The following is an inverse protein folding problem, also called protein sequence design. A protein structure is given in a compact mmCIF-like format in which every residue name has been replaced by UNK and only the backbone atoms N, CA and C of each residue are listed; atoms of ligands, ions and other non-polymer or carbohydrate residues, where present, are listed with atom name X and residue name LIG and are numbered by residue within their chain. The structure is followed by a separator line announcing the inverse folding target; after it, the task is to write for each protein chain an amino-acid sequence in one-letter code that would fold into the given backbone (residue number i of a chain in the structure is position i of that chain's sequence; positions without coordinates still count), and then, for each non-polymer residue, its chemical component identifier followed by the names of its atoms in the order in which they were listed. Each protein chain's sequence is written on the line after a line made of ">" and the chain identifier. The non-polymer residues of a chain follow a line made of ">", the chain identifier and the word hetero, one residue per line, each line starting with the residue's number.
data_IF_192478387812
#
_entry.id   IF_192478387812
#
_cell.length_a   1.000
_cell.length_b   1.000
_cell.length_c   1.000
_cell.angle_alpha   90.00
_cell.angle_beta   90.00
_cell.angle_gamma   90.00
#
_symmetry.space_group_name_H-M   'P 1'
#
loop_
_entity.id
_entity.type
_entity.pdbx_description
1 polymer ?
#
# COMPACT_ATOMS: atom_id res chain seq x y z
N UNK A 1 -21.81 9.75 -31.92
CA UNK A 1 -20.09 9.31 -32.45
C UNK A 1 -19.47 8.68 -31.81
N UNK A 2 -19.16 7.25 -31.38
CA UNK A 2 -18.71 6.20 -30.37
C UNK A 2 -17.12 7.28 -30.64
N UNK A 3 -16.60 7.06 -29.69
CA UNK A 3 -14.67 7.46 -29.76
C UNK A 3 -14.16 5.75 -30.51
N UNK A 4 -13.38 5.90 -31.33
CA UNK A 4 -13.05 4.69 -32.10
C UNK A 4 -12.04 3.89 -31.29
N UNK A 5 -11.78 2.48 -31.56
CA UNK A 5 -11.05 1.83 -30.80
C UNK A 5 -9.76 2.53 -30.62
N UNK A 6 -9.02 3.04 -31.35
CA UNK A 6 -7.71 3.85 -31.25
C UNK A 6 -7.59 4.90 -29.87
N UNK A 7 -9.07 5.65 -30.28
CA UNK A 7 -8.67 6.55 -29.23
C UNK A 7 -8.97 6.20 -27.60
N UNK A 8 -9.77 4.63 -27.43
CA UNK A 8 -9.76 4.06 -26.33
C UNK A 8 -8.09 3.56 -26.03
N UNK A 9 -7.52 3.36 -26.87
CA UNK A 9 -6.21 2.87 -26.58
C UNK A 9 -5.07 3.74 -25.72
N UNK A 10 -5.82 4.96 -26.68
CA UNK A 10 -4.82 6.66 -26.35
C UNK A 10 -4.88 7.18 -25.38
N UNK A 11 -6.25 6.63 -24.88
CA UNK A 11 -6.94 7.32 -23.71
C UNK A 11 -6.43 6.76 -22.25
N UNK A 12 -6.42 5.38 -22.44
CA UNK A 12 -5.90 4.22 -21.70
C UNK A 12 -4.32 4.38 -21.07
N UNK A 13 -3.67 5.12 -22.57
CA UNK A 13 -2.21 4.90 -22.62
C UNK A 13 -1.31 6.52 -21.72
N UNK A 14 -2.17 7.45 -21.87
CA UNK A 14 -2.26 8.47 -21.26
C UNK A 14 -2.93 8.44 -19.70
N UNK A 15 -3.93 7.92 -18.98
CA UNK A 15 -3.68 7.52 -17.99
C UNK A 15 -2.80 6.49 -17.17
N UNK A 16 -2.12 4.83 -17.86
CA UNK A 16 -1.28 4.25 -17.92
C UNK A 16 0.17 5.32 -17.55
N UNK A 17 0.06 6.39 -18.17
CA UNK A 17 1.89 7.25 -18.17
C UNK A 17 1.81 8.50 -17.03
N UNK A 18 -0.16 9.13 -16.81
CA UNK A 18 0.29 9.68 -15.75
C UNK A 18 0.19 8.75 -14.34
N UNK A 19 0.00 7.83 -14.39
CA UNK A 19 -0.38 6.83 -13.09
C UNK A 19 1.49 6.42 -13.48
N UNK A 20 1.89 6.26 -13.94
CA UNK A 20 3.85 6.10 -13.82
C UNK A 20 4.39 7.02 -13.46
N UNK A 21 4.01 8.83 -14.15
CA UNK A 21 4.95 9.64 -13.63
C UNK A 21 4.29 9.64 -12.51
N UNK A 22 3.17 9.62 -11.93
CA UNK A 22 2.66 10.40 -10.09
C UNK A 22 3.50 9.23 -9.92
N UNK A 23 3.57 7.96 -9.93
CA UNK A 23 4.57 6.79 -9.05
C UNK A 23 5.79 6.98 -9.17
N UNK A 24 6.70 8.07 -9.89
CA UNK A 24 7.93 8.12 -10.04
C UNK A 24 7.96 9.28 -9.16
N UNK A 25 7.59 10.61 -9.70
CA UNK A 25 7.20 11.99 -8.63
C UNK A 25 7.04 11.43 -7.31
N UNK A 26 6.42 10.36 -6.64
CA UNK A 26 6.27 9.92 -5.44
C UNK A 26 7.66 9.20 -4.58
N UNK A 27 8.32 8.85 -5.72
CA UNK A 27 9.66 7.77 -5.42
C UNK A 27 11.31 8.41 -5.74
N UNK A 28 10.97 9.97 -6.22
CA UNK A 28 11.73 10.57 -6.79
C UNK A 28 12.90 10.53 -5.71
N UNK A 29 12.47 11.32 -4.41
CA UNK A 29 13.57 11.20 -3.44
C UNK A 29 14.24 9.54 -2.55
N UNK A 30 13.20 8.99 -2.86
CA UNK A 30 14.22 7.66 -2.57
C UNK A 30 15.33 7.00 -3.14
N UNK A 31 14.74 7.72 -4.95
CA UNK A 31 15.65 7.15 -6.17
C UNK A 31 16.88 8.20 -5.80
N UNK A 32 16.86 9.66 -5.52
CA UNK A 32 18.31 10.36 -5.04
C UNK A 32 18.83 10.30 -3.79
N UNK A 33 18.22 9.46 -2.92
CA UNK A 33 18.64 9.27 -1.63
C UNK A 33 20.01 8.32 -2.26
N UNK A 34 19.23 6.83 -2.89
CA UNK A 34 19.85 5.96 -3.21
C UNK A 34 21.21 6.49 -4.19
N UNK A 35 20.77 6.88 -5.25
CA UNK A 35 22.07 7.70 -6.03
C UNK A 35 23.37 7.78 -4.75
N UNK A 36 22.55 8.87 -4.17
CA UNK A 36 23.91 9.64 -3.51
C UNK A 36 24.41 8.98 -1.95
N UNK A 37 23.86 7.99 -1.78
CA UNK A 37 24.28 6.78 -1.17
C UNK A 37 25.12 6.00 -1.66
N UNK A 38 25.24 5.36 -3.10
CA UNK A 38 25.99 4.41 -3.78
C UNK A 38 26.91 5.25 -3.81
N UNK A 39 27.03 6.66 -4.17
CA UNK A 39 28.32 7.48 -4.66
C UNK A 39 28.99 7.64 -3.24
N UNK A 40 28.24 7.77 -2.12
CA UNK A 40 28.98 8.11 -1.14
C UNK A 40 30.09 6.82 -0.53
N UNK A 41 29.21 5.70 -0.64
CA UNK A 41 29.86 4.48 -0.23
C UNK A 41 31.10 4.00 -1.18
N UNK A 42 30.88 4.65 -2.40
CA UNK A 42 32.65 4.49 -3.47
C UNK A 42 33.51 5.03 -2.97
N UNK A 43 32.82 6.46 -2.88
CA UNK A 43 33.75 7.65 -2.01
C UNK A 43 34.88 7.16 -0.76
N UNK A 44 33.48 6.57 -0.06
CA UNK A 44 34.50 6.41 1.30
C UNK A 44 34.69 5.05 1.00
N UNK A 45 34.98 3.96 0.64
CA UNK A 45 35.72 2.97 0.31
C UNK A 45 36.55 3.26 -0.97
N UNK A 46 37.08 3.45 -1.38
CA UNK A 46 38.16 4.42 -2.67
C UNK A 46 39.17 5.34 -1.58
N UNK A 47 38.59 6.56 -1.62
CA UNK A 47 39.29 7.98 -1.47
C UNK A 47 39.87 7.59 0.18
N UNK A 48 38.91 7.10 1.50
CA UNK A 48 39.25 7.13 2.25
C UNK A 48 39.67 6.43 3.00
N UNK A 49 39.84 4.61 2.65
CA UNK A 49 40.11 3.37 2.33
C UNK A 49 40.87 2.56 1.86
N UNK A 50 41.05 3.65 0.37
CA UNK A 50 42.01 2.98 -0.50
C UNK A 50 42.00 1.45 -0.91
N UNK A 51 40.46 1.24 -1.22
CA UNK A 51 40.25 -0.10 -1.89
C UNK A 51 40.23 0.43 -3.78
N UNK A 52 40.88 -0.43 -4.18
CA UNK A 52 41.23 -0.21 -5.57
C UNK A 52 40.05 -0.19 -6.51
N UNK A 53 39.15 -1.02 -6.03
CA UNK A 53 38.00 -1.64 -6.98
C UNK A 53 36.82 -1.52 -5.76
N UNK A 54 35.67 -0.97 -5.30
CA UNK A 54 34.88 -1.13 -4.39
C UNK A 54 33.52 -1.07 -4.86
N UNK A 55 33.20 -2.27 -5.86
CA UNK A 55 32.29 -2.46 -6.11
C UNK A 55 31.25 -2.74 -5.46
N UNK A 56 31.69 -3.54 -4.00
CA UNK A 56 30.37 -4.42 -3.52
C UNK A 56 30.05 -2.91 -2.73
N UNK A 57 30.76 -1.71 -2.15
CA UNK A 57 29.85 -0.88 -1.37
C UNK A 57 28.73 -0.38 -2.15
N UNK A 58 28.33 0.14 -2.90
CA UNK A 58 27.30 0.99 -3.82
C UNK A 58 26.50 -0.19 -3.76
N UNK A 59 26.86 -1.34 -4.27
CA UNK A 59 25.98 -2.40 -4.65
C UNK A 59 25.07 -2.52 -2.84
N UNK A 60 25.96 -2.66 -1.60
CA UNK A 60 25.72 -2.92 -0.82
C UNK A 60 24.62 -1.39 -0.11
N UNK A 61 24.79 -0.39 -0.42
CA UNK A 61 24.23 0.76 0.11
C UNK A 61 23.27 0.72 -0.57
N UNK A 62 23.00 0.56 -1.91
CA UNK A 62 21.71 0.40 -2.98
C UNK A 62 20.92 -0.79 -2.23
N UNK A 63 21.07 -1.59 -2.41
CA UNK A 63 20.06 -2.95 -1.46
C UNK A 63 19.80 -2.82 -0.46
N UNK A 64 20.76 -2.44 0.84
CA UNK A 64 20.37 -1.91 1.86
C UNK A 64 19.40 -0.72 2.37
N UNK A 65 19.31 0.36 1.32
CA UNK A 65 18.23 1.51 1.17
C UNK A 65 16.99 0.52 0.50
N UNK A 66 16.97 0.02 -0.16
CA UNK A 66 16.14 -1.07 -1.42
C UNK A 66 14.91 0.64 -1.44
N UNK A 67 13.54 -0.02 -2.69
CA UNK A 67 12.37 0.48 -2.57
C UNK A 67 11.85 0.79 -0.84
N UNK A 68 11.66 0.08 -0.07
CA UNK A 68 10.70 0.32 1.37
C UNK A 68 11.58 0.93 2.15
N UNK A 69 11.26 1.36 3.28
CA UNK A 69 11.98 2.36 3.95
C UNK A 69 11.62 0.66 5.41
N UNK A 70 10.59 0.03 5.47
CA UNK A 70 10.94 -0.90 6.83
C UNK A 70 12.03 -1.86 6.08
N UNK A 71 12.54 -2.22 8.16
CA UNK A 71 13.47 -3.27 7.80
C UNK A 71 15.18 -3.00 7.22
N UNK A 72 15.72 -1.49 7.22
CA UNK A 72 16.73 -1.40 6.52
C UNK A 72 17.75 -1.62 7.23
N UNK A 73 17.82 -1.64 8.34
CA UNK A 73 19.18 -2.52 9.23
C UNK A 73 19.10 -4.40 9.19
N UNK A 74 18.06 -4.65 9.31
CA UNK A 74 17.68 -5.98 8.87
C UNK A 74 18.12 -6.26 7.62
N UNK A 75 17.50 -5.89 6.38
CA UNK A 75 18.25 -5.75 5.47
C UNK A 75 19.91 -5.45 4.80
N UNK A 76 20.57 -4.40 5.85
CA UNK A 76 21.81 -4.23 6.04
C UNK A 76 22.38 -5.83 6.44
N UNK A 77 22.24 -6.56 7.60
CA UNK A 77 22.23 -7.94 7.95
C UNK A 77 22.46 -8.66 7.30
N UNK A 78 21.29 -8.84 5.91
CA UNK A 78 21.25 -10.17 5.20
C UNK A 78 22.56 -9.65 4.11
N UNK A 79 22.42 -8.75 3.96
CA UNK A 79 23.45 -8.36 2.50
C UNK A 79 24.64 -8.34 3.27
N UNK A 80 25.33 -8.17 4.07
CA UNK A 80 26.29 -7.93 4.52
C UNK A 80 26.88 -9.61 4.93
N UNK A 81 26.08 -10.31 5.44
CA UNK A 81 26.54 -11.71 5.96
C UNK A 81 25.77 -12.57 4.19
N UNK A 82 25.21 -11.79 3.26
CA UNK A 82 25.19 -12.65 2.00
C UNK A 82 25.67 -12.45 1.22
N UNK A 83 26.64 -11.49 1.18
CA UNK A 83 27.98 -10.58 0.36
C UNK A 83 29.07 -11.69 1.07
N UNK A 84 29.24 -12.24 2.54
CA UNK A 84 30.20 -12.96 3.43
C UNK A 84 30.22 -14.39 2.82
N UNK A 85 29.12 -14.62 2.60
CA UNK A 85 29.07 -16.62 2.43
C UNK A 85 29.04 -16.70 0.89
N UNK A 86 28.45 -15.84 0.05
CA UNK A 86 28.68 -15.49 -1.06
C UNK A 86 30.14 -15.41 -2.10
N UNK A 87 31.04 -14.78 -0.90
CA UNK A 87 31.95 -14.28 -1.75
C UNK A 87 32.99 -15.57 -1.07
N UNK A 88 32.84 -16.01 0.23
CA UNK A 88 33.95 -16.54 1.15
C UNK A 88 33.55 -18.63 -0.22
N UNK A 89 32.55 -18.77 -0.24
CA UNK A 89 32.21 -20.04 -1.29
C UNK A 89 32.68 -19.78 -2.47
N UNK A 90 32.79 -18.80 -3.20
CA UNK A 90 32.92 -18.06 -4.47
C UNK A 90 34.42 -18.20 -4.44
N UNK A 91 34.93 -17.82 -3.60
CA UNK A 91 36.64 -17.64 -3.44
C UNK A 91 36.89 -19.04 -3.13
N UNK A 92 36.50 -19.87 -2.44
CA UNK A 92 36.98 -21.14 -1.69
C UNK A 92 37.09 -22.18 -3.20
N UNK A 93 35.76 -22.12 -3.98
CA UNK A 93 35.55 -23.10 -4.28
C UNK A 93 36.04 -22.72 -6.24
N UNK A 94 36.54 -21.50 -6.23
CA UNK A 94 37.03 -21.38 -7.71
C UNK A 94 38.85 -21.72 -7.81
N UNK A 95 38.76 -21.50 -6.37
CA UNK A 95 40.34 -22.21 -6.32
C UNK A 95 40.55 -23.57 -6.29
N UNK A 96 39.31 -24.33 -5.95
CA UNK A 96 39.33 -25.88 -6.24
C UNK A 96 39.21 -26.31 -7.57
N UNK A 97 38.19 -25.71 -8.35
CA UNK A 97 37.24 -26.72 -9.34
C UNK A 97 37.46 -25.28 -10.63
N UNK A 98 38.20 -24.62 -10.10
CA UNK A 98 38.29 -23.47 -11.44
C UNK A 98 36.86 -23.00 -12.49
N UNK A 99 36.91 -22.29 -13.53
CA UNK A 99 36.19 -21.36 -13.91
C UNK A 99 35.62 -22.18 -14.97
N UNK A 100 33.98 -21.76 -15.14
CA UNK A 100 33.04 -22.36 -16.41
C UNK A 100 31.62 -22.81 -15.90
N UNK A 101 30.94 -22.61 -16.72
CA UNK A 101 29.16 -23.24 -16.44
C UNK A 101 28.59 -23.94 -15.48
N UNK A 102 29.37 -24.98 -15.22
CA UNK A 102 28.71 -25.91 -14.62
C UNK A 102 29.35 -25.57 -13.29
N UNK A 103 30.36 -25.50 -13.27
CA UNK A 103 31.60 -24.70 -11.96
C UNK A 103 30.43 -23.81 -11.05
N UNK A 104 30.09 -22.72 -11.86
CA UNK A 104 29.03 -21.76 -11.50
C UNK A 104 28.19 -22.37 -10.68
N UNK A 105 27.23 -23.14 -11.95
CA UNK A 105 25.87 -23.74 -11.11
C UNK A 105 26.44 -24.36 -10.22
N UNK A 106 27.07 -25.14 -9.89
CA UNK A 106 27.87 -25.70 -8.34
C UNK A 106 27.67 -24.69 -7.55
N UNK A 107 28.58 -23.93 -7.41
CA UNK A 107 28.94 -22.53 -6.86
C UNK A 107 27.26 -21.79 -5.86
N UNK A 108 26.91 -21.47 -7.10
CA UNK A 108 25.71 -20.84 -6.69
C UNK A 108 24.82 -21.95 -5.65
N UNK A 109 24.42 -23.16 -6.62
CA UNK A 109 24.04 -23.70 -5.67
C UNK A 109 24.09 -24.37 -4.02
N UNK A 110 25.05 -24.17 -4.21
CA UNK A 110 25.88 -23.98 -2.46
C UNK A 110 25.71 -23.32 -1.82
N UNK A 111 25.66 -21.89 -2.28
CA UNK A 111 25.78 -20.96 -1.58
C UNK A 111 24.30 -20.36 -1.18
N UNK A 112 23.28 -20.82 -2.32
CA UNK A 112 22.39 -20.53 -1.76
C UNK A 112 21.64 -21.95 -1.05
N UNK A 113 22.17 -23.03 -0.86
CA UNK A 113 21.58 -23.69 0.05
C UNK A 113 22.07 -23.74 1.45
N UNK A 114 23.21 -23.02 1.24
CA UNK A 114 23.91 -22.83 2.96
C UNK A 114 22.76 -21.05 3.31
N UNK A 115 22.68 -20.63 2.56
CA UNK A 115 21.90 -19.28 3.03
C UNK A 115 20.24 -19.91 3.60
N UNK A 116 19.73 -20.35 2.94
CA UNK A 116 18.25 -21.22 3.22
C UNK A 116 18.42 -22.04 4.63
N UNK A 117 19.70 -23.11 5.00
CA UNK A 117 20.13 -23.94 5.93
C UNK A 117 20.27 -22.93 7.18
N UNK A 118 20.95 -21.76 6.80
CA UNK A 118 20.84 -20.85 8.18
C UNK A 118 19.73 -19.80 8.34
N UNK A 119 18.41 -20.35 7.58
CA UNK A 119 17.35 -19.91 8.27
C UNK A 119 17.04 -18.53 7.55
N UNK A 120 17.91 -17.87 6.34
CA UNK A 120 18.24 -16.51 6.06
C UNK A 120 16.59 -16.23 5.27
N UNK A 121 16.64 -14.33 5.00
CA UNK A 121 15.08 -13.98 3.88
C UNK A 121 16.10 -14.30 2.63
N UNK A 122 14.88 -14.05 1.91
CA UNK A 122 14.89 -13.78 0.56
C UNK A 122 16.09 -13.02 -0.11
N UNK A 123 16.42 -11.94 0.50
CA UNK A 123 17.14 -11.15 0.40
C UNK A 123 19.14 -11.74 0.77
N UNK A 124 19.08 -12.32 1.38
CA UNK A 124 20.13 -13.13 1.75
C UNK A 124 20.33 -14.24 0.91
N UNK A 125 19.41 -14.79 0.68
CA UNK A 125 19.72 -16.19 -0.16
C UNK A 125 20.22 -15.04 -1.47
N UNK A 126 19.42 -14.32 -2.17
CA UNK A 126 20.07 -13.87 -3.35
C UNK A 126 21.19 -13.04 -3.28
N UNK A 127 21.67 -12.23 -1.83
CA UNK A 127 23.15 -11.83 -2.59
C UNK A 127 23.66 -13.02 -2.26
N UNK A 128 23.64 -14.30 -1.50
CA UNK A 128 24.92 -15.18 -1.34
C UNK A 128 24.93 -15.75 -2.70
N UNK A 129 23.82 -15.96 -3.71
CA UNK A 129 23.74 -16.48 -5.20
C UNK A 129 24.13 -14.93 -6.02
N UNK A 130 23.90 -13.76 -5.77
CA UNK A 130 24.74 -12.64 -6.85
C UNK A 130 25.91 -12.58 -6.57
N UNK A 131 26.72 -12.41 -5.37
CA UNK A 131 28.01 -12.56 -5.19
C UNK A 131 28.81 -13.49 -5.23
N UNK A 132 28.39 -14.87 -5.51
CA UNK A 132 29.06 -15.98 -5.93
C UNK A 132 29.07 -15.92 -7.30
N UNK A 133 28.12 -15.70 -8.00
CA UNK A 133 28.44 -15.20 -9.62
C UNK A 133 29.25 -14.07 -9.91
N UNK A 134 29.26 -12.83 -9.13
CA UNK A 134 29.78 -11.69 -9.87
C UNK A 134 31.46 -12.41 -9.13
N UNK A 135 31.55 -12.51 -8.15
CA UNK A 135 33.24 -13.00 -7.68
C UNK A 135 33.44 -14.04 -8.78
N UNK A 136 32.72 -15.05 -9.14
CA UNK A 136 33.11 -15.97 -10.08
C UNK A 136 33.94 -16.33 -11.27
N UNK A 137 33.08 -14.59 -11.67
CA UNK A 137 32.99 -14.19 -13.13
C UNK A 137 34.08 -12.93 -13.54
N UNK A 138 34.04 -12.07 -12.90
CA UNK A 138 34.10 -10.62 -13.45
C UNK A 138 35.54 -10.21 -12.55
N UNK A 139 35.75 -10.90 -11.27
CA UNK A 139 36.85 -10.47 -10.02
C UNK A 139 37.71 -11.97 -9.29
N UNK A 140 38.58 -12.75 -10.32
CA UNK A 140 39.12 -13.73 -9.70
C UNK A 140 40.28 -13.37 -9.11
N UNK A 141 40.33 -12.36 -7.97
CA UNK A 141 41.80 -12.32 -7.04
C UNK A 141 41.56 -13.15 -6.11
N UNK A 142 42.56 -14.17 -5.68
CA UNK A 142 42.55 -14.84 -5.15
C UNK A 142 42.81 -14.12 -3.35
N UNK A 143 42.13 -13.97 -2.33
CA UNK A 143 42.82 -13.24 -1.43
C UNK A 143 42.03 -11.68 -1.12
N UNK A 144 41.36 -11.23 -2.14
CA UNK A 144 40.39 -9.84 -1.90
C UNK A 144 39.10 -10.63 -0.80
N UNK A 145 38.61 -11.93 -0.63
CA UNK A 145 37.56 -12.02 0.07
C UNK A 145 37.43 -10.77 0.66
N UNK A 146 38.24 -10.88 2.07
CA UNK A 146 38.07 -9.23 3.24
C UNK A 146 37.75 -8.34 2.76
N UNK A 147 38.36 -7.75 1.57
CA UNK A 147 38.64 -6.14 1.07
C UNK A 147 36.66 -6.23 0.42
N UNK A 148 36.26 -7.77 0.00
CA UNK A 148 34.81 -7.27 -0.73
C UNK A 148 33.88 -7.01 0.15
N UNK A 149 34.06 -7.97 1.62
CA UNK A 149 32.83 -8.11 2.79
C UNK A 149 32.93 -6.93 3.61
N UNK A 150 34.74 -5.77 3.91
CA UNK A 150 34.63 -5.03 4.37
C UNK A 150 33.63 -3.80 3.50
N UNK A 151 34.04 -3.91 2.29
CA UNK A 151 33.07 -3.41 1.42
C UNK A 151 31.53 -3.05 1.64
N UNK A 152 31.16 -4.29 1.60
CA UNK A 152 29.61 -4.63 1.68
C UNK A 152 29.18 -3.91 3.23
N UNK A 153 29.95 -4.37 4.39
CA UNK A 153 29.78 -3.25 5.95
C UNK A 153 30.04 -1.35 5.58
N UNK A 154 30.76 -1.25 4.44
CA UNK A 154 30.62 0.52 4.59
C UNK A 154 30.08 0.50 3.79
N UNK A 155 29.06 0.16 3.02
CA UNK A 155 27.79 0.17 1.81
C UNK A 155 27.09 -0.03 3.27
N UNK A 156 27.02 -1.07 3.94
CA UNK A 156 25.46 -1.01 4.87
C UNK A 156 25.67 0.25 5.86
N UNK A 157 26.94 0.19 6.28
CA UNK A 157 27.08 1.70 6.86
C UNK A 157 26.36 2.78 6.59
N UNK A 158 26.84 3.26 5.90
CA UNK A 158 26.29 4.56 4.67
C UNK A 158 25.04 4.64 4.04
N UNK A 159 24.57 3.26 4.10
CA UNK A 159 22.61 2.90 3.90
C UNK A 159 22.31 3.65 5.21
N UNK A 160 23.00 2.86 6.34
CA UNK A 160 22.14 3.43 7.57
C UNK A 160 22.28 4.74 8.18
N UNK A 161 23.56 5.89 7.71
CA UNK A 161 23.28 6.76 7.80
C UNK A 161 22.66 7.81 6.73
N UNK A 162 22.45 7.47 5.42
CA UNK A 162 21.52 7.86 4.67
C UNK A 162 20.01 7.95 5.14
N UNK A 163 20.00 6.36 5.73
CA UNK A 163 18.93 6.76 6.32
C UNK A 163 17.99 7.53 7.47
N UNK A 164 18.93 7.62 8.24
CA UNK A 164 18.91 8.73 9.43
C UNK A 164 18.70 10.17 8.82
N UNK A 165 19.43 10.62 7.64
CA UNK A 165 19.26 12.34 7.23
C UNK A 165 17.89 12.20 6.55
N UNK A 166 17.26 11.83 5.88
CA UNK A 166 15.94 11.65 5.39
C UNK A 166 14.92 12.06 5.97
N UNK A 167 14.49 12.98 6.37
CA UNK A 167 12.82 12.97 7.03
C UNK A 167 12.08 12.05 6.25
N UNK A 168 10.96 11.36 7.18
CA UNK A 168 9.99 10.30 7.08
C UNK A 168 9.17 10.78 6.25
N UNK A 169 9.14 11.46 5.27
CA UNK A 169 8.21 12.20 4.38
C UNK A 169 8.23 11.51 3.07
N UNK A 170 7.36 10.59 2.22
CA UNK A 170 6.24 10.38 3.40
C UNK A 170 6.22 8.61 3.41
N UNK A 171 5.71 8.50 4.79
CA UNK A 171 5.29 7.22 4.72
C UNK A 171 3.97 7.79 4.60
N UNK A 172 3.78 7.59 3.35
CA UNK A 172 1.92 7.65 2.85
C UNK A 172 1.17 7.28 4.14
N UNK A 173 0.41 8.73 4.63
CA UNK A 173 -0.30 8.62 5.43
C UNK A 173 -1.32 7.50 5.45
N UNK A 174 -1.46 6.17 5.84
CA UNK A 174 -2.78 5.40 5.46
C UNK A 174 -3.72 6.35 5.67
N UNK A 175 -4.32 7.43 6.45
CA UNK A 175 -5.42 8.02 7.02
C UNK A 175 -5.29 9.42 5.32
N UNK A 176 -4.31 9.74 4.94
CA UNK A 176 -4.49 10.42 3.43
C UNK A 176 -4.68 9.11 2.66
N UNK A 177 -4.88 8.15 3.07
CA UNK A 177 -4.96 7.18 1.54
C UNK A 177 -6.31 6.73 1.56
N UNK A 178 -6.70 6.70 3.17
CA UNK A 178 -8.25 6.20 3.83
C UNK A 178 -8.89 6.93 3.53
N UNK A 179 -8.77 8.16 3.28
CA UNK A 179 -9.11 9.39 3.31
C UNK A 179 -9.90 9.78 1.09
N UNK A 180 -9.02 8.88 0.61
CA UNK A 180 -9.26 8.89 -0.66
C UNK A 180 -10.54 7.61 -1.16
N UNK A 181 -10.16 6.53 -0.21
CA UNK A 181 -11.15 5.58 -0.44
C UNK A 181 -12.58 5.77 0.45
N UNK A 182 -12.68 6.89 1.09
CA UNK A 182 -13.76 7.45 1.85
C UNK A 182 -14.51 8.34 0.76
N UNK A 183 -14.10 8.99 0.20
CA UNK A 183 -14.32 10.42 -1.03
C UNK A 183 -14.64 9.36 -2.11
N UNK A 184 -14.04 8.23 -2.51
CA UNK A 184 -14.73 7.46 -3.51
C UNK A 184 -16.09 6.72 -2.86
N UNK A 185 -16.09 6.07 -1.95
CA UNK A 185 -17.69 6.06 -0.94
C UNK A 185 -18.63 7.58 -0.89
N UNK A 186 -18.45 8.95 -0.80
CA UNK A 186 -18.81 9.54 -0.69
C UNK A 186 -19.42 10.01 -2.15
N UNK A 187 -18.67 9.71 -3.30
CA UNK A 187 -19.06 10.16 -4.54
C UNK A 187 -20.15 8.94 -5.06
N UNK A 188 -20.13 7.73 -4.54
CA UNK A 188 -20.83 6.48 -5.27
C UNK A 188 -22.42 6.72 -4.55
N UNK A 189 -22.01 7.29 -3.09
CA UNK A 189 -23.27 7.58 -2.26
C UNK A 189 -24.23 8.83 -2.88
N UNK A 190 -23.85 10.00 -3.58
CA UNK A 190 -23.82 11.06 -4.24
C UNK A 190 -24.86 10.94 -5.27
N UNK A 191 -23.54 9.77 -6.11
CA UNK A 191 -24.32 9.45 -7.47
C UNK A 191 -25.69 8.44 -7.49
N UNK A 192 -25.73 7.42 -6.35
CA UNK A 192 -26.86 6.72 -5.88
C UNK A 192 -28.29 6.91 -5.70
N UNK A 193 -27.65 8.44 -5.11
CA UNK A 193 -28.68 9.11 -4.74
C UNK A 193 -29.74 9.68 -5.69
N UNK A 194 -28.75 10.23 -6.43
CA UNK A 194 -29.33 10.62 -7.80
C UNK A 194 -30.40 10.49 -8.70
N UNK A 195 -29.12 8.87 -8.89
CA UNK A 195 -30.22 7.34 -9.68
C UNK A 195 -31.25 7.31 -9.26
N UNK A 196 -31.31 7.24 -8.02
CA UNK A 196 -32.45 6.94 -7.27
C UNK A 196 -33.22 7.83 -7.94
N UNK A 197 -33.33 9.14 -8.00
CA UNK A 197 -34.29 10.11 -8.24
C UNK A 197 -34.64 10.49 -9.55
N UNK A 198 -33.71 10.10 -10.77
CA UNK A 198 -33.91 9.83 -11.86
C UNK A 198 -34.44 9.04 -12.74
N UNK A 199 -33.89 7.74 -11.86
CA UNK A 199 -34.18 6.36 -12.64
C UNK A 199 -33.02 5.96 -14.11
N UNK A 200 -32.48 6.83 -14.25
CA UNK A 200 -32.05 6.75 -15.77
C UNK A 200 -30.77 5.35 -15.93
N UNK A 201 -31.28 4.52 -16.36
CA UNK A 201 -30.18 3.02 -16.80
C UNK A 201 -29.03 3.49 -17.20
N UNK A 202 -28.36 3.94 -18.27
CA UNK A 202 -27.70 4.02 -18.70
C UNK A 202 -26.67 4.53 -17.85
N UNK A 203 -26.82 5.96 -16.72
CA UNK A 203 -26.52 6.18 -15.81
C UNK A 203 -26.10 5.30 -14.40
N UNK A 204 -26.67 4.73 -13.88
CA UNK A 204 -26.97 3.49 -13.25
C UNK A 204 -26.28 2.57 -13.57
N UNK A 205 -26.18 1.46 -14.92
CA UNK A 205 -25.40 0.90 -15.37
C UNK A 205 -23.93 1.15 -15.10
N UNK A 206 -23.63 2.74 -15.68
CA UNK A 206 -22.14 3.39 -15.61
C UNK A 206 -21.71 3.58 -13.86
N UNK A 207 -22.44 4.09 -13.16
CA UNK A 207 -21.93 3.99 -12.02
C UNK A 207 -21.48 2.66 -11.04
N UNK A 208 -22.78 1.23 -11.82
CA UNK A 208 -22.47 -0.07 -11.23
C UNK A 208 -21.08 -0.60 -11.51
N UNK A 209 -20.61 0.11 -12.99
CA UNK A 209 -19.13 -0.21 -13.61
C UNK A 209 -18.27 0.32 -12.72
N UNK A 210 -18.75 1.55 -12.46
CA UNK A 210 -17.04 2.39 -11.58
C UNK A 210 -17.08 2.03 -10.51
N UNK A 211 -18.10 1.42 -9.21
CA UNK A 211 -18.24 0.59 -7.81
C UNK A 211 -17.30 -0.07 -8.14
N UNK A 212 -17.43 -1.16 -9.42
CA UNK A 212 -16.79 -2.40 -8.87
C UNK A 212 -15.72 -2.26 -9.54
N UNK A 213 -15.00 -1.37 -9.96
CA UNK A 213 -13.71 -0.85 -10.30
C UNK A 213 -12.84 -0.38 -9.01
N UNK A 214 -13.32 -0.56 -7.98
CA UNK A 214 -12.90 -0.19 -6.79
C UNK A 214 -12.06 -0.87 -6.05
N UNK A 215 -11.66 -2.23 -6.45
CA UNK A 215 -10.64 -3.12 -5.61
C UNK A 215 -9.69 -2.79 -5.52
N UNK A 216 -9.05 -1.67 -6.58
CA UNK A 216 -7.57 -0.88 -6.47
C UNK A 216 -7.43 -0.78 -5.41
N UNK A 217 -8.35 0.60 -4.88
CA UNK A 217 -7.99 1.54 -3.57
C UNK A 217 -8.16 0.65 -2.29
N UNK A 218 -8.23 -0.60 -1.84
CA UNK A 218 -7.82 -0.94 -0.92
C UNK A 218 -6.74 -2.05 -0.93
N UNK A 219 -6.34 -2.15 -2.31
CA UNK A 219 -5.20 -2.78 -2.05
C UNK A 219 -3.97 -2.00 -1.58
N UNK A 220 -3.95 -0.36 -2.51
CA UNK A 220 -3.32 0.53 -2.20
C UNK A 220 -3.06 0.92 -0.65
N UNK A 221 -4.50 0.73 0.13
CA UNK A 221 -5.09 1.11 1.48
C UNK A 221 -4.15 0.31 1.88
N UNK A 222 -4.09 -0.67 1.77
CA UNK A 222 -3.39 -2.25 2.59
C UNK A 222 -1.81 -2.17 2.46
N UNK A 223 -1.37 -1.90 1.35
CA UNK A 223 0.24 -1.77 0.85
C UNK A 223 0.59 -0.04 1.62
N UNK A 224 -0.03 0.28 1.68
CA UNK A 224 0.37 1.38 2.56
C UNK A 224 0.21 1.41 4.23
N UNK A 225 -0.31 0.47 4.72
CA UNK A 225 -0.90 0.55 5.94
C UNK A 225 0.51 -0.16 6.65
N UNK A 226 0.83 -1.71 5.76
CA UNK A 226 1.79 -2.44 5.99
C UNK A 226 3.38 -2.23 5.64
N UNK A 227 3.45 -0.72 4.88
CA UNK A 227 4.51 -0.07 4.48
C UNK A 227 5.08 0.67 5.96
N UNK A 228 3.38 0.92 6.31
CA UNK A 228 3.37 2.46 7.93
C UNK A 228 4.54 1.02 8.71
N UNK A 229 3.82 -0.33 9.12
CA UNK A 229 3.77 -0.93 10.10
C UNK A 229 5.71 -1.43 10.47
N UNK A 230 5.80 -1.78 8.89
CA UNK A 230 7.18 -2.34 8.80
C UNK A 230 8.11 -0.86 9.51
N UNK A 231 8.29 0.25 9.33
CA UNK A 231 8.64 1.11 9.37
C UNK A 231 9.01 1.67 11.10
N UNK A 232 7.47 1.55 11.87
CA UNK A 232 7.10 1.67 13.29
C UNK A 232 8.40 -0.14 14.09
N UNK A 233 7.71 -1.06 13.21
CA UNK A 233 8.49 -2.49 13.87
C UNK A 233 10.24 -2.08 14.06
N UNK A 234 10.96 -1.79 13.30
CA UNK A 234 12.40 -1.52 12.78
C UNK A 234 13.21 -0.43 12.80
N UNK A 235 12.14 0.83 13.89
CA UNK A 235 12.86 1.57 13.96
C UNK A 235 12.53 1.97 15.89
N UNK A 236 13.95 1.79 16.45
CA UNK A 236 13.82 1.41 17.88
C UNK A 236 13.50 3.04 18.44
N UNK A 237 13.73 4.26 18.01
CA UNK A 237 13.43 5.68 18.01
C UNK A 237 11.51 6.26 17.64
N UNK A 238 11.21 5.16 17.37
CA UNK A 238 9.72 5.19 17.06
C UNK A 238 8.52 4.84 17.82
N UNK A 239 9.16 3.97 18.91
CA UNK A 239 7.85 2.98 19.76
C UNK A 239 6.89 4.05 20.05
N UNK A 240 7.09 5.29 20.21
CA UNK A 240 5.52 6.67 20.80
C UNK A 240 4.64 6.32 19.75
N UNK A 241 5.05 6.27 18.31
CA UNK A 241 3.92 6.01 17.50
C UNK A 241 3.10 4.56 16.90
N UNK A 242 3.29 3.83 18.08
CA UNK A 242 3.18 2.59 17.51
C UNK A 242 1.49 1.96 17.89
N UNK A 243 0.81 3.39 19.00
CA UNK A 243 -0.20 3.23 19.08
C UNK A 243 -1.22 3.84 17.88
N UNK A 244 -0.80 4.96 17.56
CA UNK A 244 -1.58 5.71 16.31
C UNK A 244 -1.91 4.95 14.59
N UNK A 245 -0.18 4.29 14.78
CA UNK A 245 -0.58 3.16 13.28
C UNK A 245 -0.97 2.13 13.64
N UNK A 246 -1.61 1.31 14.63
CA UNK A 246 -2.21 0.25 15.22
C UNK A 246 -3.10 0.14 15.00
N UNK A 247 -4.17 1.68 15.29
CA UNK A 247 -5.19 2.23 15.42
C UNK A 247 -5.55 2.68 13.43
N UNK A 248 -4.36 2.82 13.03
CA UNK A 248 -4.58 3.10 11.67
C UNK A 248 -4.78 1.63 10.84
N UNK A 249 -4.18 0.81 10.92
CA UNK A 249 -4.49 -0.53 10.23
C UNK A 249 -5.99 -1.24 10.95
N UNK A 250 -5.88 -0.57 12.30
CA UNK A 250 -7.34 -1.27 12.46
C UNK A 250 -8.76 -0.60 11.52
N UNK A 251 -8.49 0.38 11.14
CA UNK A 251 -9.48 1.03 10.34
C UNK A 251 -9.43 0.68 8.24
N UNK A 252 -8.14 -0.39 8.73
CA UNK A 252 -8.80 -1.18 6.74
C UNK A 252 -9.76 -1.57 6.58
N UNK A 253 -10.05 -2.51 7.83
CA UNK A 253 -11.11 -3.78 7.61
C UNK A 253 -12.74 -2.97 7.52
N UNK A 254 -13.06 -1.70 8.73
CA UNK A 254 -14.25 -0.86 8.64
C UNK A 254 -14.40 -0.53 7.46
N UNK A 255 -13.08 0.21 6.51
CA UNK A 255 -13.09 0.80 4.93
C UNK A 255 -13.35 -0.01 3.91
N UNK A 256 -12.41 -1.57 4.15
CA UNK A 256 -12.94 -2.40 2.73
C UNK A 256 -15.02 -2.59 3.52
N UNK A 257 -15.37 -2.85 4.29
CA UNK A 257 -16.73 -3.10 4.81
C UNK A 257 -17.24 -2.28 4.22
N UNK A 258 -17.21 -0.69 4.17
CA UNK A 258 -18.15 0.55 4.01
C UNK A 258 -18.40 0.14 2.62
N UNK A 259 -16.85 0.11 1.71
CA UNK A 259 -16.68 0.35 0.31
C UNK A 259 -17.50 -0.79 -0.30
N UNK A 260 -17.63 -2.30 0.26
CA UNK A 260 -18.39 -3.33 0.06
C UNK A 260 -19.84 -2.83 -0.21
N UNK A 261 -20.48 -2.43 1.21
CA UNK A 261 -21.68 -2.40 1.30
C UNK A 261 -22.09 -1.40 0.47
N UNK A 262 -21.41 0.16 0.12
CA UNK A 262 -21.61 0.96 -0.98
C UNK A 262 -22.05 0.43 -2.33
N UNK A 263 -20.87 -0.72 -2.59
CA UNK A 263 -21.06 -1.74 -4.15
C UNK A 263 -22.55 -2.28 -3.94
N UNK A 264 -22.96 -2.61 -2.90
CA UNK A 264 -24.32 -3.58 -2.84
C UNK A 264 -25.32 -2.49 -3.00
N UNK A 265 -25.44 -1.05 -2.04
CA UNK A 265 -26.48 -0.16 -2.66
C UNK A 265 -26.51 0.32 -4.07
N UNK A 266 -25.13 0.52 -4.39
CA UNK A 266 -25.21 1.10 -6.25
C UNK A 266 -25.72 -0.16 -6.57
N UNK A 267 -25.42 -1.23 -6.50
CA UNK A 267 -26.09 -2.72 -7.56
C UNK A 267 -27.61 -2.61 -7.18
N UNK A 268 -28.18 -2.15 -5.88
CA UNK A 268 -29.46 -2.51 -5.45
C UNK A 268 -29.99 -1.05 -6.62
N UNK A 269 -29.80 0.17 -6.58
CA UNK A 269 -29.63 1.22 -7.40
C UNK A 269 -29.87 1.01 -8.99
N UNK A 270 -29.04 0.30 -9.51
CA UNK A 270 -29.04 -0.13 -10.79
C UNK A 270 -29.78 -1.29 -11.25
N UNK A 271 -30.61 -2.15 -10.38
CA UNK A 271 -31.43 -2.80 -10.51
C UNK A 271 -32.93 -2.66 -10.28
N UNK A 272 -33.01 -1.21 -9.26
CA UNK A 272 -34.31 -0.46 -9.31
C UNK A 272 -34.49 0.37 -10.30
N UNK A 273 -33.65 0.90 -11.18
CA UNK A 273 -33.82 1.73 -12.48
C UNK A 273 -33.83 1.32 -13.31
N UNK A 274 -33.09 -0.26 -13.64
CA UNK A 274 -33.50 -1.36 -14.99
C UNK A 274 -34.93 -1.59 -15.14
N UNK A 275 -35.49 -2.05 -13.79
CA UNK A 275 -36.78 -2.30 -13.98
C UNK A 275 -37.97 -1.25 -13.85
N UNK A 276 -37.41 0.24 -13.39
CA UNK A 276 -37.89 1.26 -13.07
C UNK A 276 -39.02 1.17 -12.06
N UNK A 277 -38.62 0.20 -11.41
CA UNK A 277 -38.75 0.48 -9.93
C UNK A 277 -38.58 1.80 -9.13
N UNK A 278 -39.79 2.40 -8.45
CA UNK A 278 -40.05 3.99 -7.80
C UNK A 278 -38.83 3.72 -6.54
N UNK A 279 -38.09 4.53 -6.00
CA UNK A 279 -37.20 4.74 -4.88
C UNK A 279 -37.80 5.48 -4.15
N UNK A 280 -38.69 5.58 -2.75
CA UNK A 280 -38.93 6.89 -2.60
C UNK A 280 -37.72 7.93 -1.98
N UNK A 281 -38.20 9.34 -1.89
CA UNK A 281 -37.67 10.37 -2.42
C UNK A 281 -36.57 10.44 -1.06
N UNK A 282 -37.02 9.89 0.19
CA UNK A 282 -36.50 10.12 1.41
C UNK A 282 -35.34 9.19 1.60
N UNK A 283 -35.40 7.94 0.47
CA UNK A 283 -34.21 6.82 0.63
C UNK A 283 -33.09 7.72 -0.57
N UNK A 284 -33.02 8.54 -1.20
CA UNK A 284 -32.45 9.47 -1.93
C UNK A 284 -31.82 10.62 -0.92
N UNK A 285 -32.46 10.97 -0.20
CA UNK A 285 -32.28 11.99 0.68
C UNK A 285 -31.34 11.35 1.73
N UNK A 286 -31.69 10.17 1.84
CA UNK A 286 -30.41 9.93 3.13
C UNK A 286 -29.27 9.29 2.45
N UNK A 287 -29.44 9.08 1.42
CA UNK A 287 -28.24 8.69 0.80
C UNK A 287 -26.79 9.93 0.27
N UNK A 288 -27.46 11.07 -0.31
CA UNK A 288 -27.08 12.39 -0.44
C UNK A 288 -26.61 12.64 0.87
N UNK A 289 -27.74 12.86 2.16
CA UNK A 289 -26.89 13.50 3.21
C UNK A 289 -25.86 12.46 4.07
N UNK A 290 -25.88 11.21 3.89
CA UNK A 290 -24.92 10.05 3.82
C UNK A 290 -23.45 10.43 3.02
N UNK A 291 -23.94 10.94 1.84
CA UNK A 291 -22.68 11.51 1.17
C UNK A 291 -21.63 12.25 1.69
N UNK A 292 -22.47 13.34 1.88
CA UNK A 292 -22.01 14.66 2.65
C UNK A 292 -21.09 14.14 3.97
N UNK A 293 -21.92 13.39 5.34
CA UNK A 293 -21.33 12.97 6.42
C UNK A 293 -19.75 12.23 6.13
N UNK A 294 -19.63 11.54 5.02
CA UNK A 294 -18.49 10.75 4.38
C UNK A 294 -17.67 11.85 4.07
N UNK A 295 -17.90 12.81 3.30
CA UNK A 295 -16.91 13.83 3.07
C UNK A 295 -16.61 14.47 4.08
N UNK A 296 -16.86 14.64 5.58
CA UNK A 296 -16.77 14.59 6.82
C UNK A 296 -15.46 14.17 7.05
N UNK A 297 -15.75 12.33 7.04
CA UNK A 297 -14.83 11.58 7.59
C UNK A 297 -13.67 11.69 6.80
N UNK A 298 -13.82 12.07 5.31
CA UNK A 298 -12.71 11.74 4.38
C UNK A 298 -11.67 13.04 4.94
N UNK A 299 -12.78 14.25 5.26
CA UNK A 299 -11.67 15.33 5.75
C UNK A 299 -10.88 15.53 6.73
N UNK A 300 -11.44 14.99 7.66
CA UNK A 300 -10.82 14.52 9.27
C UNK A 300 -9.74 13.55 9.04
N UNK A 301 -9.60 12.06 7.96
CA UNK A 301 -8.68 11.41 7.66
C UNK A 301 -7.48 12.28 7.30
N UNK A 302 -8.04 12.74 6.13
CA UNK A 302 -6.87 14.25 5.01
C UNK A 302 -5.98 14.55 6.25
N UNK A 303 -7.02 15.10 7.59
CA UNK A 303 -6.14 16.06 8.39
C UNK A 303 -5.50 14.94 9.40
N UNK A 304 -5.18 13.73 9.05
CA UNK A 304 -4.70 13.12 10.11
C UNK A 304 -5.39 12.60 11.36
N UNK A 305 -6.32 12.51 11.70
CA UNK A 305 -7.25 12.77 13.32
C UNK A 305 -8.44 11.55 12.54
N UNK A 306 -9.01 11.26 13.86
CA UNK A 306 -10.02 10.39 14.19
C UNK A 306 -11.18 11.48 13.53
N UNK A 307 -12.13 10.39 12.48
CA UNK A 307 -13.45 11.44 12.16
C UNK A 307 -14.35 11.33 13.51
N UNK A 308 -14.25 11.60 14.13
CA UNK A 308 -15.42 11.73 15.73
C UNK A 308 -16.06 12.91 15.44
N UNK A 309 -15.59 14.26 14.72
CA UNK A 309 -16.80 15.22 14.19
C UNK A 309 -17.70 14.62 13.30
N UNK A 310 -17.41 13.80 13.06
CA UNK A 310 -18.71 13.52 11.36
C UNK A 310 -19.70 12.58 12.74
N UNK A 311 -19.20 11.85 13.52
CA UNK A 311 -19.97 10.64 14.34
C UNK A 311 -21.53 11.64 14.69
N UNK A 312 -21.64 12.96 15.05
CA UNK A 312 -23.54 13.37 15.54
C UNK A 312 -24.14 13.28 14.00
N UNK A 313 -23.27 14.02 12.64
CA UNK A 313 -24.13 13.67 11.61
C UNK A 313 -24.37 11.96 11.01
N UNK A 314 -23.65 11.24 11.10
CA UNK A 314 -23.72 9.73 11.11
C UNK A 314 -24.93 9.19 12.16
N UNK A 315 -24.97 9.27 13.39
CA UNK A 315 -26.39 9.27 14.17
C UNK A 315 -27.56 10.07 13.91
N UNK A 316 -27.31 10.85 13.64
CA UNK A 316 -28.69 11.62 12.97
C UNK A 316 -29.13 10.70 12.17
N UNK A 317 -28.41 10.82 10.85
CA UNK A 317 -28.79 9.86 9.41
C UNK A 317 -29.58 8.62 9.94
N UNK A 318 -28.83 8.20 11.14
CA UNK A 318 -29.04 6.56 11.62
C UNK A 318 -30.51 6.59 12.42
N UNK A 319 -30.29 7.78 12.91
CA UNK A 319 -32.04 7.95 13.59
C UNK A 319 -32.98 8.28 12.55
N UNK A 320 -33.14 9.18 11.17
CA UNK A 320 -33.46 9.48 10.62
C UNK A 320 -34.13 8.52 9.69
N UNK A 321 -33.01 7.64 9.34
CA UNK A 321 -33.19 5.87 8.45
C UNK A 321 -33.99 5.16 9.06
N UNK A 322 -34.54 5.13 10.13
CA UNK A 322 -35.89 4.58 11.09
C UNK A 322 -36.93 5.57 11.39
N UNK A 323 -36.78 6.35 10.69
CA UNK A 323 -38.46 7.43 10.74
C UNK A 323 -38.52 7.80 8.84
N UNK A 324 -38.29 6.95 8.21
CA UNK A 324 -38.71 7.16 7.01
C UNK A 324 -39.47 6.10 6.74
N UNK A 325 -40.53 6.34 5.62
CA UNK A 325 -41.64 5.39 4.74
C UNK A 325 -41.27 3.71 4.65
N UNK A 326 -41.85 2.62 5.16
CA UNK A 326 -41.28 1.51 4.35
C UNK A 326 -41.70 1.51 3.40
N UNK A 327 -41.59 0.55 2.34
CA UNK A 327 -42.33 -0.24 1.45
C UNK A 327 -42.73 -1.19 1.42
N UNK A 328 -43.39 -1.87 0.76
CA UNK A 328 -44.21 -3.40 0.50
C UNK A 328 -42.98 -4.09 -0.66
N UNK A 329 -42.26 -2.91 -1.66
CA UNK A 329 -41.34 -3.52 -2.49
C UNK A 329 -39.96 -3.81 -1.77
N UNK A 330 -39.73 -5.31 -1.94
CA UNK A 330 -38.22 -6.02 -1.73
C UNK A 330 -37.20 -5.02 -2.19
N UNK A 331 -36.87 -4.57 -3.38
CA UNK A 331 -35.98 -4.07 -4.00
C UNK A 331 -35.86 -2.44 -3.53
N UNK A 332 -36.67 -2.01 -2.94
CA UNK A 332 -36.61 -0.55 -2.18
C UNK A 332 -36.28 -0.60 -1.24
N UNK A 333 -36.63 -1.78 0.27
CA UNK A 333 -36.72 -2.29 1.32
C UNK A 333 -34.79 -2.37 1.34
N UNK A 334 -34.62 -3.03 0.61
CA UNK A 334 -33.24 -3.44 0.08
C UNK A 334 -32.13 -2.16 0.39
N UNK A 335 -32.94 -1.12 -0.33
CA UNK A 335 -31.87 0.11 -0.06
C UNK A 335 -31.75 0.86 0.64
N UNK A 336 -32.39 0.78 1.76
CA UNK A 336 -32.74 1.43 2.91
C UNK A 336 -32.01 0.87 4.11
N UNK A 337 -31.74 -1.13 3.64
CA UNK A 337 -31.28 -1.98 4.66
C UNK A 337 -29.37 -1.33 4.45
N UNK A 338 -29.28 -1.01 2.94
CA UNK A 338 -27.75 -1.04 2.67
C UNK A 338 -27.45 0.67 2.96
N UNK A 339 -28.17 1.24 3.04
CA UNK A 339 -27.70 2.57 3.68
C UNK A 339 -27.75 2.58 4.99
N UNK A 340 -28.73 2.06 5.50
CA UNK A 340 -28.00 1.98 7.09
C UNK A 340 -26.95 1.07 7.26
N UNK A 341 -26.44 0.01 6.32
CA UNK A 341 -25.44 -0.75 6.82
C UNK A 341 -24.25 0.04 6.61
N UNK A 342 -24.10 0.75 5.67
CA UNK A 342 -22.68 1.85 5.07
C UNK A 342 -23.08 3.43 6.06
N UNK A 343 -23.89 3.45 6.67
CA UNK A 343 -23.92 4.12 8.11
C UNK A 343 -23.31 3.86 9.58
N UNK A 344 -23.40 2.28 10.07
CA UNK A 344 -22.95 1.56 10.86
C UNK A 344 -21.27 1.34 10.23
N UNK A 345 -20.97 0.97 9.07
CA UNK A 345 -19.51 0.92 8.41
C UNK A 345 -18.72 2.39 8.61
N UNK A 346 -19.43 3.39 8.42
CA UNK A 346 -18.77 4.57 8.66
C UNK A 346 -18.59 5.49 10.16
N UNK A 347 -19.57 4.96 11.03
CA UNK A 347 -19.69 4.59 12.52
C UNK A 347 -18.26 4.37 13.19
N UNK A 348 -17.76 3.22 12.66
CA UNK A 348 -16.85 2.16 13.18
C UNK A 348 -15.72 3.41 12.72
N UNK A 349 -15.30 3.67 11.76
CA UNK A 349 -14.28 5.09 11.35
C UNK A 349 -14.37 6.05 12.41
N UNK A 350 -15.07 6.70 13.12
CA UNK A 350 -15.13 7.43 14.35
C UNK A 350 -14.37 7.45 15.20
N UNK A 351 -14.31 5.62 15.55
CA UNK A 351 -13.77 4.99 16.67
C UNK A 351 -14.61 4.15 17.73
N UNK A 352 -16.37 3.91 17.21
CA UNK A 352 -17.18 3.26 18.26
C UNK A 352 -16.58 1.82 17.55
N UNK A 353 -17.35 0.73 18.75
CA UNK A 353 -17.49 -0.54 18.13
C UNK A 353 -18.33 -0.96 17.02
N UNK A 354 -18.58 -2.47 17.04
CA UNK A 354 -19.24 -3.03 16.21
C UNK A 354 -21.03 -2.61 16.95
N UNK A 355 -21.15 -3.19 17.79
CA UNK A 355 -21.97 -3.47 18.86
C UNK A 355 -22.72 -2.07 18.86
N UNK A 356 -21.62 -1.00 19.37
CA UNK A 356 -22.22 0.23 19.69
C UNK A 356 -22.42 1.21 18.02
N UNK A 357 -21.93 0.83 17.56
CA UNK A 357 -22.60 1.10 15.68
C UNK A 357 -23.60 0.60 15.44
N UNK A 358 -23.90 -0.14 15.85
CA UNK A 358 -25.48 -1.50 15.69
C UNK A 358 -26.44 -1.06 16.14
N UNK A 359 -26.04 -0.91 17.22
CA UNK A 359 -27.38 -0.48 18.83
C UNK A 359 -27.68 1.05 18.90
N UNK A 360 -26.50 1.60 17.71
CA UNK A 360 -26.92 3.48 17.43
C UNK A 360 -28.16 3.55 16.53
N UNK A 361 -28.51 2.70 15.69
CA UNK A 361 -29.38 3.02 14.59
C UNK A 361 -30.49 1.94 15.58
N UNK A 362 -31.96 3.08 15.30
CA UNK A 362 -33.22 2.94 15.78
C UNK A 362 -33.58 1.53 15.21
N UNK A 363 -34.12 0.72 15.82
CA UNK A 363 -34.97 -0.38 15.27
C UNK A 363 -35.98 0.07 13.69
N UNK A 364 -35.93 -0.74 12.92
CA UNK A 364 -37.18 -0.05 12.06
C UNK A 364 -38.74 0.17 12.62
N UNK A 365 -39.46 0.95 12.30
CA UNK A 365 -40.53 1.36 12.75
C UNK A 365 -41.78 -0.02 11.98
N UNK A 366 -42.93 -0.68 13.09
CA UNK A 366 -43.18 -1.55 12.52
C UNK A 366 -44.31 -1.60 11.64
#
# INVERSE_FOLDING_TARGET
>A
MEPGPLDRMWSHGRTSLRARIARWQSKRWQIAQCALAAGAAWLVASDLLGHQTPFFAPIAAVVSLGTSYGQRLRRVVEVTLGVAIGVFLADALVNQVGSGWWQLSIIVALAMSTAFLLDGGQIFVTQAAVQSIVVSTLLPDPGAAFTRWTDALIGGGVALVAATVVPAAPLRRPREQAAVVVRKVAQLLRAAGEVMVDGEVERAMALLADARSTDYLIRELQAAADEGLSVVASSPFRVRHKGNLRRMVELVDPLDRSLRSTRVLVRQTAVAAYHRRPVPSSYSLLALDLADAADLVAEELQADRMAEAARPALLAIGGASGAVERTEELSSEVVLAQIRSVVVDLLLLTGMSQIESTDALPPPPR
#
